data_IF_145569598832
#
_entry.id   IF_145569598832
#
_cell.length_a   1.000
_cell.length_b   1.000
_cell.length_c   1.000
_cell.angle_alpha   90.00
_cell.angle_beta   90.00
_cell.angle_gamma   90.00
#
_symmetry.space_group_name_H-M   'P 1'
#
loop_
_entity.id
_entity.type
_entity.pdbx_description
1 polymer ?
#
# COMPACT_ATOMS: atom_id res chain seq x y z
N UNK A 1 -28.84 -14.42 8.45
CA UNK A 1 -27.95 -12.88 8.21
C UNK A 1 -27.21 -12.37 7.14
N UNK A 2 -28.22 -11.41 7.19
CA UNK A 2 -27.83 -10.60 5.58
C UNK A 2 -26.53 -10.24 5.86
N UNK A 3 -25.47 -10.70 4.95
CA UNK A 3 -23.74 -10.09 5.36
C UNK A 3 -23.82 -8.97 4.52
N UNK A 4 -23.19 -7.75 5.26
CA UNK A 4 -23.20 -6.62 4.86
C UNK A 4 -21.70 -7.04 3.86
N UNK A 5 -22.07 -6.63 2.24
CA UNK A 5 -20.63 -7.21 1.89
C UNK A 5 -19.40 -6.02 2.02
N UNK A 6 -18.49 -6.72 1.53
CA UNK A 6 -16.99 -6.05 2.31
C UNK A 6 -16.96 -5.21 1.00
N UNK A 7 -15.84 -3.81 1.31
CA UNK A 7 -15.25 -2.87 0.18
C UNK A 7 -15.09 -4.18 -1.13
N UNK A 8 -13.81 -4.78 -1.03
CA UNK A 8 -13.37 -5.26 -1.81
C UNK A 8 -14.61 -6.31 -2.59
N UNK A 9 -15.52 -7.11 -2.05
CA UNK A 9 -16.56 -7.86 -2.95
C UNK A 9 -17.35 -6.88 -3.91
N UNK A 10 -17.70 -5.26 -2.91
CA UNK A 10 -18.52 -4.56 -3.66
C UNK A 10 -17.10 -3.66 -5.18
N UNK A 11 -16.40 -3.46 -4.87
CA UNK A 11 -15.29 -3.20 -5.86
C UNK A 11 -14.85 -4.45 -6.91
N UNK A 12 -14.74 -5.74 -6.44
CA UNK A 12 -14.90 -6.63 -7.85
C UNK A 12 -16.48 -6.96 -9.05
N UNK A 13 -17.67 -6.62 -8.02
CA UNK A 13 -18.99 -6.52 -8.48
C UNK A 13 -19.04 -5.07 -9.49
N UNK A 14 -18.30 -4.20 -8.98
CA UNK A 14 -18.14 -2.99 -10.21
C UNK A 14 -17.62 -3.24 -11.32
N UNK A 15 -16.16 -3.98 -11.02
CA UNK A 15 -14.99 -4.46 -12.16
C UNK A 15 -15.36 -5.01 -13.45
N UNK A 16 -16.49 -6.39 -12.76
CA UNK A 16 -17.55 -7.39 -13.49
C UNK A 16 -18.27 -6.72 -14.51
N UNK A 17 -18.95 -5.60 -13.75
CA UNK A 17 -20.15 -4.65 -14.53
C UNK A 17 -19.53 -4.03 -16.02
N UNK A 18 -18.26 -3.49 -15.15
CA UNK A 18 -17.48 -2.59 -16.30
C UNK A 18 -17.15 -3.49 -17.58
N UNK A 19 -16.74 -4.63 -17.27
CA UNK A 19 -15.69 -5.65 -18.45
C UNK A 19 -17.06 -6.04 -19.04
N UNK A 20 -18.40 -6.80 -17.95
CA UNK A 20 -19.12 -8.11 -19.06
C UNK A 20 -20.39 -7.07 -19.84
N UNK A 21 -20.75 -5.93 -18.71
CA UNK A 21 -22.11 -5.26 -19.14
C UNK A 21 -21.67 -3.76 -20.05
N UNK A 22 -20.91 -3.05 -19.69
CA UNK A 22 -20.86 -2.05 -19.91
C UNK A 22 -19.40 -1.84 -20.91
N UNK A 23 -18.35 -2.01 -20.93
CA UNK A 23 -17.36 -2.27 -22.09
C UNK A 23 -17.90 -2.49 -23.99
N UNK A 24 -18.74 -3.96 -23.04
CA UNK A 24 -19.52 -3.81 -24.96
C UNK A 24 -20.12 -3.56 -25.11
N UNK A 25 -21.16 -2.18 -25.01
CA UNK A 25 -22.04 -1.45 -25.21
C UNK A 25 -21.05 -0.01 -25.96
N UNK A 26 -19.46 -0.07 -25.53
CA UNK A 26 -18.88 1.02 -25.99
C UNK A 26 -18.16 0.79 -27.09
N UNK A 27 -18.78 -0.68 -28.35
CA UNK A 27 -18.08 -0.31 -29.32
C UNK A 27 -18.09 1.00 -30.14
N UNK A 28 -17.06 1.19 -30.70
CA UNK A 28 -16.83 2.56 -31.82
C UNK A 28 -16.90 3.76 -30.94
N UNK A 29 -16.75 3.58 -29.64
CA UNK A 29 -15.99 4.90 -28.98
C UNK A 29 -15.02 4.64 -28.09
N UNK A 30 -14.22 4.72 -29.15
CA UNK A 30 -12.43 4.83 -28.56
C UNK A 30 -12.28 5.01 -27.45
N UNK A 31 -12.42 6.62 -26.84
CA UNK A 31 -11.76 7.41 -25.67
C UNK A 31 -12.54 6.53 -24.38
N UNK A 32 -13.77 6.53 -24.74
CA UNK A 32 -14.54 5.84 -23.49
C UNK A 32 -14.50 4.68 -23.14
N UNK A 33 -14.15 3.61 -24.45
CA UNK A 33 -14.02 2.15 -23.62
C UNK A 33 -12.21 2.30 -23.35
N UNK A 34 -11.74 2.83 -23.66
CA UNK A 34 -10.24 3.36 -23.19
C UNK A 34 -10.04 4.09 -21.03
N UNK A 35 -11.13 4.99 -21.20
CA UNK A 35 -11.26 5.16 -19.90
C UNK A 35 -11.98 3.83 -19.08
N UNK A 36 -13.23 3.53 -19.83
CA UNK A 36 -13.49 2.11 -18.74
C UNK A 36 -12.69 1.22 -18.57
N UNK A 37 -11.87 0.59 -18.84
CA UNK A 37 -10.30 -0.31 -19.41
C UNK A 37 -9.51 0.46 -17.89
N UNK A 38 -9.11 1.66 -17.99
CA UNK A 38 -8.33 2.24 -17.32
C UNK A 38 -8.93 2.44 -15.63
N UNK A 39 -10.51 2.51 -15.92
CA UNK A 39 -11.28 2.64 -14.91
C UNK A 39 -11.41 1.42 -13.75
N UNK A 40 -11.56 0.07 -14.62
CA UNK A 40 -11.55 -1.07 -14.34
C UNK A 40 -10.16 -1.69 -13.64
N UNK A 41 -9.19 -1.37 -14.47
CA UNK A 41 -7.73 -1.15 -13.65
C UNK A 41 -7.35 -0.94 -12.27
N UNK A 42 -8.25 0.26 -12.16
CA UNK A 42 -7.60 1.22 -10.96
C UNK A 42 -8.63 0.58 -9.62
N UNK A 43 -9.65 0.01 -10.16
CA UNK A 43 -10.39 -0.68 -9.13
C UNK A 43 -10.31 -1.71 -8.41
N UNK A 44 -9.23 -2.94 -9.57
CA UNK A 44 -8.63 -3.66 -9.57
C UNK A 44 -7.19 -3.36 -8.48
N UNK A 45 -6.56 -2.70 -8.86
CA UNK A 45 -5.12 -2.09 -7.74
C UNK A 45 -5.87 -1.38 -6.33
N UNK A 46 -7.20 -0.73 -6.22
CA UNK A 46 -7.79 -0.63 -4.61
C UNK A 46 -7.80 -2.25 -3.86
N UNK A 47 -8.61 -3.25 -4.91
CA UNK A 47 -9.04 -4.06 -4.01
C UNK A 47 -7.94 -4.89 -3.65
N UNK A 48 -6.77 -4.67 -4.39
CA UNK A 48 -5.47 -5.33 -3.96
C UNK A 48 -4.88 -4.77 -2.80
N UNK A 49 -4.85 -3.63 -3.05
CA UNK A 49 -4.13 -2.76 -1.97
C UNK A 49 -5.06 -2.37 -0.42
N UNK A 50 -6.59 -3.02 -0.45
CA UNK A 50 -7.18 -3.53 0.54
C UNK A 50 -6.97 -4.75 1.56
N UNK A 51 -6.60 -5.94 0.37
CA UNK A 51 -6.19 -7.04 0.43
C UNK A 51 -4.73 -7.19 1.15
N UNK A 52 -4.09 -6.69 0.84
CA UNK A 52 -2.62 -5.99 1.54
C UNK A 52 -2.39 -5.04 2.52
N UNK A 53 -3.48 -4.68 2.76
CA UNK A 53 -3.01 -3.59 3.60
C UNK A 53 -2.57 -3.80 4.95
N UNK A 54 -3.12 -4.91 5.48
CA UNK A 54 -2.65 -5.46 6.87
C UNK A 54 -1.30 -6.33 7.07
N UNK A 55 -0.94 -6.87 6.09
CA UNK A 55 0.30 -7.41 5.64
C UNK A 55 1.83 -6.65 5.47
N UNK A 56 1.30 -5.12 4.54
CA UNK A 56 2.36 -4.71 4.09
C UNK A 56 2.50 -3.47 5.52
N UNK A 57 1.04 -2.96 6.46
CA UNK A 57 1.57 -2.20 7.63
C UNK A 57 2.21 -2.94 8.44
N UNK A 58 2.73 -4.23 8.65
CA UNK A 58 3.41 -4.71 9.45
C UNK A 58 4.51 -5.18 8.68
N UNK A 59 5.02 -5.62 7.56
CA UNK A 59 6.43 -5.67 7.21
C UNK A 59 6.82 -4.26 7.30
N UNK A 60 6.10 -3.19 7.05
CA UNK A 60 6.62 -1.70 7.02
C UNK A 60 7.02 -1.44 8.59
N UNK A 61 6.33 -2.04 9.57
CA UNK A 61 6.53 -1.60 11.29
C UNK A 61 7.74 -2.74 11.99
N UNK A 62 8.11 -3.60 11.01
CA UNK A 62 8.75 -5.03 11.23
C UNK A 62 10.18 -4.24 10.70
N UNK A 63 10.08 -3.02 9.67
CA UNK A 63 10.90 -2.74 8.85
C UNK A 63 11.70 -1.37 9.70
N UNK A 64 10.76 -0.69 10.17
CA UNK A 64 11.08 0.53 10.87
C UNK A 64 11.82 -0.16 12.39
N UNK A 65 11.79 -1.49 12.53
CA UNK A 65 11.96 -2.16 14.14
C UNK A 65 13.38 -1.99 13.96
N UNK A 66 14.11 -2.15 12.49
CA UNK A 66 15.70 -2.49 12.20
C UNK A 66 16.08 -1.14 12.39
N UNK A 67 15.41 -0.10 12.13
CA UNK A 67 15.98 1.09 11.95
C UNK A 67 15.97 2.07 13.54
N UNK A 68 15.56 1.21 14.22
CA UNK A 68 14.70 1.99 16.01
C UNK A 68 15.55 3.06 16.33
N UNK A 69 17.18 2.94 16.16
CA UNK A 69 18.04 3.37 16.55
C UNK A 69 17.69 4.64 16.04
N UNK A 70 17.28 5.32 14.90
CA UNK A 70 17.17 6.27 13.79
C UNK A 70 16.08 7.34 14.13
N UNK A 71 14.82 6.65 15.28
CA UNK A 71 13.60 6.92 15.48
C UNK A 71 13.33 7.20 16.78
N UNK A 72 12.74 8.37 17.40
CA UNK A 72 12.89 9.01 18.31
C UNK A 72 11.83 7.98 19.57
N UNK A 73 10.84 7.98 18.43
CA UNK A 73 8.94 7.10 19.61
C UNK A 73 9.08 5.95 18.92
N UNK A 74 10.55 5.09 18.94
CA UNK A 74 9.91 4.22 18.37
C UNK A 74 9.73 2.74 19.60
N UNK A 75 8.97 2.42 20.36
CA UNK A 75 8.71 1.69 21.18
C UNK A 75 7.65 0.39 21.48
N UNK A 76 6.66 0.50 20.04
CA UNK A 76 5.97 -0.38 19.95
C UNK A 76 6.64 -1.86 19.79
N UNK A 77 5.50 -2.95 20.62
CA UNK A 77 6.27 -4.46 20.03
C UNK A 77 5.65 -4.64 18.83
N UNK A 78 5.67 -5.84 18.47
CA UNK A 78 4.57 -6.58 17.28
C UNK A 78 3.68 -6.86 17.95
N UNK A 79 3.01 -7.02 18.79
CA UNK A 79 1.86 -7.77 19.11
C UNK A 79 1.11 -6.64 19.44
N UNK A 80 1.55 -5.35 20.24
CA UNK A 80 0.93 -3.98 20.29
C UNK A 80 0.36 -3.29 19.14
N UNK A 81 1.78 -3.34 18.14
CA UNK A 81 1.19 -3.06 16.21
C UNK A 81 0.18 -3.45 15.81
N UNK A 82 -0.03 -4.85 15.79
CA UNK A 82 -1.16 -5.83 15.13
C UNK A 82 -2.22 -5.73 16.29
N UNK A 83 -2.06 -4.70 17.36
CA UNK A 83 -3.95 -4.98 18.22
C UNK A 83 -4.45 -3.36 17.79
N UNK A 84 -3.31 -2.71 16.94
CA UNK A 84 -3.94 -1.13 16.75
C UNK A 84 -4.77 -1.25 15.35
N UNK A 85 -6.25 -0.22 15.74
CA UNK A 85 -6.27 0.13 14.23
C UNK A 85 -6.07 0.22 12.89
N UNK A 86 -6.54 0.01 11.96
CA UNK A 86 -5.60 0.46 10.43
C UNK A 86 -5.46 1.73 10.59
N UNK A 87 -6.21 2.97 11.04
CA UNK A 87 -6.22 4.07 11.01
C UNK A 87 -4.77 4.62 11.94
N UNK A 88 -4.98 4.15 13.35
CA UNK A 88 -3.65 4.03 14.34
C UNK A 88 -2.30 3.87 13.80
N UNK A 89 -2.46 2.36 12.91
CA UNK A 89 -1.58 2.09 12.14
C UNK A 89 -0.93 2.75 11.09
N UNK A 90 -1.87 3.76 10.05
CA UNK A 90 -1.51 4.87 9.16
C UNK A 90 -0.69 5.88 9.41
N UNK A 91 -1.08 6.40 10.99
CA UNK A 91 -0.84 7.27 11.86
C UNK A 91 0.41 7.24 11.93
N UNK A 92 0.91 6.03 13.01
CA UNK A 92 2.48 5.50 13.51
C UNK A 92 3.39 5.64 12.43
N UNK A 93 2.95 4.81 11.28
CA UNK A 93 4.13 4.26 9.98
C UNK A 93 4.51 6.18 9.53
N UNK A 94 3.32 6.45 9.54
CA UNK A 94 3.13 8.20 8.57
C UNK A 94 4.17 8.82 9.67
N UNK A 95 3.84 9.30 10.47
CA UNK A 95 5.27 9.33 11.96
C UNK A 95 6.50 9.21 11.62
N UNK A 96 6.50 8.01 12.23
CA UNK A 96 7.76 7.39 11.62
C UNK A 96 8.65 7.79 10.45
N UNK A 97 7.98 7.76 9.43
CA UNK A 97 8.47 7.96 8.15
C UNK A 97 8.62 9.65 8.32
N UNK A 98 8.16 10.18 8.72
CA UNK A 98 8.62 11.74 8.37
C UNK A 98 9.39 12.20 9.50
N UNK A 99 9.55 11.33 10.77
CA UNK A 99 11.28 10.94 11.27
C UNK A 99 12.23 10.76 10.33
N UNK A 100 12.11 9.76 10.00
CA UNK A 100 12.95 9.07 8.57
C UNK A 100 13.70 9.97 7.90
N UNK A 101 12.42 10.71 7.29
CA UNK A 101 12.84 11.52 6.28
C UNK A 101 13.47 13.02 6.76
N UNK A 102 13.19 13.48 8.02
CA UNK A 102 14.07 14.41 8.71
C UNK A 102 15.70 14.34 8.99
N UNK A 103 15.40 13.02 9.56
CA UNK A 103 16.87 12.60 9.81
C UNK A 103 17.82 12.52 8.97
N UNK A 104 17.21 11.73 7.41
CA UNK A 104 17.84 11.65 6.36
C UNK A 104 18.44 12.96 5.44
N UNK A 105 16.78 14.19 5.58
CA UNK A 105 17.66 15.55 5.33
C UNK A 105 18.61 16.14 6.30
N UNK A 106 18.84 15.56 7.72
CA UNK A 106 19.56 16.52 8.35
C UNK A 106 21.05 15.87 8.84
N UNK A 107 21.09 14.49 8.43
CA UNK A 107 22.31 13.82 8.47
C UNK A 107 23.16 13.65 7.36
N UNK A 108 22.86 13.79 6.60
CA UNK A 108 23.87 13.95 4.96
C UNK A 108 24.41 12.74 4.54
N UNK A 109 24.31 11.69 5.77
CA UNK A 109 24.22 10.35 5.37
C UNK A 109 23.81 9.97 4.16
N UNK A 110 24.75 9.74 3.03
CA UNK A 110 24.82 9.11 1.75
C UNK A 110 25.36 7.71 1.60
N UNK A 111 25.77 6.83 2.67
CA UNK A 111 26.32 5.71 2.89
C UNK A 111 25.26 4.96 2.15
N UNK A 112 25.40 4.97 1.12
CA UNK A 112 25.01 3.22 0.26
C UNK A 112 25.32 1.86 0.90
N UNK A 113 24.39 0.86 1.21
CA UNK A 113 24.06 0.12 1.45
C UNK A 113 24.13 -0.43 3.21
N UNK A 114 23.59 1.42 3.87
CA UNK A 114 23.21 1.35 5.44
C UNK A 114 22.13 0.77 5.74
N UNK A 115 21.93 -0.02 6.61
CA UNK A 115 20.95 -0.01 7.02
C UNK A 115 19.66 0.28 6.64
N UNK A 116 19.29 1.93 6.98
CA UNK A 116 18.35 2.59 6.73
C UNK A 116 18.34 2.97 4.98
N UNK A 117 19.32 2.57 4.36
CA UNK A 117 19.06 2.48 2.14
C UNK A 117 18.53 1.33 2.43
N UNK A 118 18.86 0.45 2.81
CA UNK A 118 18.21 -0.95 2.23
C UNK A 118 17.19 -1.16 2.82
N UNK A 119 16.42 -0.62 3.82
CA UNK A 119 15.12 -0.67 4.08
C UNK A 119 14.18 0.15 3.17
N UNK A 120 14.81 1.61 3.03
CA UNK A 120 14.06 2.28 2.18
C UNK A 120 13.72 1.61 0.85
N UNK A 121 14.74 0.87 0.37
CA UNK A 121 14.89 0.42 -1.07
C UNK A 121 13.47 -0.68 -0.81
N UNK A 122 13.95 -1.30 0.27
CA UNK A 122 12.49 -2.65 0.69
C UNK A 122 11.19 -2.17 0.66
N UNK A 123 10.56 -0.59 1.57
CA UNK A 123 9.69 0.04 1.38
C UNK A 123 9.36 -0.02 -0.21
N UNK A 124 10.11 0.55 -0.62
CA UNK A 124 9.95 0.98 -2.37
C UNK A 124 9.32 -0.04 -3.36
N UNK A 125 10.37 -1.22 -2.67
CA UNK A 125 9.81 -2.26 -3.45
C UNK A 125 8.23 -2.73 -3.43
N UNK A 126 8.20 -2.95 -2.04
CA UNK A 126 6.78 -3.31 -1.47
C UNK A 126 5.82 -2.49 -2.03
N UNK A 127 6.12 -1.17 -1.97
CA UNK A 127 4.75 0.04 -2.37
C UNK A 127 4.26 -0.38 -3.87
N UNK A 128 5.48 -0.53 -4.89
CA UNK A 128 5.86 -1.07 -6.41
C UNK A 128 4.95 -2.29 -6.27
N UNK A 129 5.00 -3.40 -5.96
CA UNK A 129 3.98 -4.20 -5.82
C UNK A 129 2.71 -4.32 -5.76
N UNK A 130 2.04 -3.20 -5.15
CA UNK A 130 0.69 -3.06 -5.03
C UNK A 130 0.15 -2.82 -6.51
N UNK A 131 0.87 -1.80 -6.73
CA UNK A 131 0.36 -0.85 -8.15
C UNK A 131 0.79 -1.89 -9.15
N UNK A 132 1.79 -2.90 -8.94
CA UNK A 132 2.55 -3.54 -10.19
C UNK A 132 2.82 -4.62 -9.89
N UNK A 133 2.24 -6.01 -10.48
CA UNK A 133 2.45 -7.49 -9.61
C UNK A 133 3.83 -8.11 -9.82
N UNK A 134 4.33 -7.36 -10.58
CA UNK A 134 6.01 -7.77 -11.32
C UNK A 134 6.83 -7.65 -10.61
N UNK A 135 6.51 -6.49 -9.50
CA UNK A 135 7.57 -6.35 -8.23
C UNK A 135 6.85 -7.55 -6.83
N UNK A 136 6.82 -8.42 -6.94
CA UNK A 136 6.45 -8.92 -6.19
C UNK A 136 7.21 -10.28 -6.11
N UNK A 137 8.65 -9.78 -6.83
CA UNK A 137 9.90 -10.94 -6.38
C UNK A 137 10.26 -11.69 -4.94
#
# INVERSE_FOLDING_TARGET
MQYRPEAKELLSAIQDLLMKEVLPKLEGEDLLSYKTLVSWNMLGVIARELDKSEEQAFIEFESFSKIKSVLKDFKLSPGEFRSLSQKEKIEKLSSWNSELSSYLRTSKESSVKSEVWEQIKSVLKNNLAVSNPRYNA
#
